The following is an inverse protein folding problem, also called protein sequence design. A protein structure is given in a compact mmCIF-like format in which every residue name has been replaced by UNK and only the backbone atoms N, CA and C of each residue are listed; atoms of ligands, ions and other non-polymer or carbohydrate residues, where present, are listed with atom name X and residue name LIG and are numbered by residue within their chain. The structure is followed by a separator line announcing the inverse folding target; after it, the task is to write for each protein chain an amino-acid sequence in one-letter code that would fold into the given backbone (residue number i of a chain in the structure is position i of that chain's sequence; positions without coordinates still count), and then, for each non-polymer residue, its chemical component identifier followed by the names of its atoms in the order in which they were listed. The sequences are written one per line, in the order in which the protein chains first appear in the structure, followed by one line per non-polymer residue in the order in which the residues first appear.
data_IF_859778428754
#
_entry.id   IF_859778428754
#
_cell.length_a   1.000
_cell.length_b   1.000
_cell.length_c   1.000
_cell.angle_alpha   90.00
_cell.angle_beta   90.00
_cell.angle_gamma   90.00
#
_symmetry.space_group_name_H-M   'P 1'
#
loop_
_entity.id
_entity.type
_entity.pdbx_description
1 polymer ?
#
# COMPACT_ATOMS: atom_id res chain seq x y z
N UNK A 1 -8.46 -12.23 -15.84
CA UNK A 1 -8.45 -10.90 -16.57
C UNK A 1 -8.27 -9.71 -15.52
N UNK A 2 -9.30 -9.61 -14.41
CA UNK A 2 -9.96 -8.62 -13.97
C UNK A 2 -8.52 -8.67 -12.76
N UNK A 3 -8.56 -10.26 -12.49
CA UNK A 3 -7.36 -10.33 -11.36
C UNK A 3 -5.89 -9.81 -11.65
N UNK A 4 -5.58 -10.28 -13.34
CA UNK A 4 -4.51 -9.95 -13.31
C UNK A 4 -3.84 -8.49 -13.40
N UNK A 5 -5.28 -7.41 -14.21
CA UNK A 5 -4.88 -6.39 -13.73
C UNK A 5 -4.80 -5.60 -12.62
N UNK A 6 -5.59 -6.23 -11.39
CA UNK A 6 -5.58 -5.59 -10.34
C UNK A 6 -4.40 -5.80 -10.01
N UNK A 7 -3.71 -7.05 -9.34
CA UNK A 7 -1.88 -7.14 -9.48
C UNK A 7 -1.16 -6.50 -9.76
N UNK A 8 -1.24 -6.37 -11.20
CA UNK A 8 -0.55 -5.50 -12.30
C UNK A 8 -0.61 -3.53 -11.53
N UNK A 9 -1.55 -3.38 -11.27
CA UNK A 9 -2.04 -2.11 -10.64
C UNK A 9 -1.65 -1.87 -9.61
N UNK A 10 -1.33 -2.94 -8.39
CA UNK A 10 -0.23 -3.09 -7.22
C UNK A 10 0.79 -2.92 -7.06
N UNK A 11 1.17 -3.46 -7.71
CA UNK A 11 2.98 -3.50 -8.45
C UNK A 11 3.59 -2.38 -8.77
N UNK A 12 2.65 -2.03 -9.96
CA UNK A 12 3.01 -0.70 -10.19
C UNK A 12 3.09 0.71 -9.71
N UNK A 13 1.60 0.52 -8.91
CA UNK A 13 1.40 1.63 -7.59
C UNK A 13 2.75 1.78 -6.83
N UNK A 14 3.16 0.36 -6.16
CA UNK A 14 3.78 0.39 -5.31
C UNK A 14 5.53 1.19 -5.88
N UNK A 15 5.26 0.58 -6.94
CA UNK A 15 7.12 0.97 -7.44
C UNK A 15 7.15 2.78 -8.13
N UNK A 16 5.60 3.47 -8.03
CA UNK A 16 5.44 4.99 -7.65
C UNK A 16 5.19 5.11 -6.53
N UNK A 17 5.33 5.01 -5.71
CA UNK A 17 5.52 5.05 -4.12
C UNK A 17 6.49 4.84 -4.08
N UNK A 18 7.30 4.45 -4.55
CA UNK A 18 8.98 4.34 -4.29
C UNK A 18 9.27 5.04 -4.49
N UNK A 19 9.25 5.53 -6.01
CA UNK A 19 9.98 7.02 -6.75
C UNK A 19 9.19 8.22 -6.24
N UNK A 20 8.47 8.45 -5.78
CA UNK A 20 7.65 9.25 -5.13
C UNK A 20 8.53 9.53 -4.13
N UNK A 21 8.56 8.46 -3.60
CA UNK A 21 9.65 9.09 -1.86
C UNK A 21 10.73 9.26 -1.91
N UNK A 22 11.56 8.99 -3.19
CA UNK A 22 12.69 9.41 -3.63
C UNK A 22 12.84 10.81 -3.84
N UNK A 23 11.71 11.58 -4.80
CA UNK A 23 12.08 12.77 -5.24
C UNK A 23 11.18 13.58 -3.89
N UNK A 24 10.86 13.25 -3.17
CA UNK A 24 10.26 13.63 -1.63
C UNK A 24 9.19 14.57 -1.94
N UNK A 25 8.01 14.13 -2.55
CA UNK A 25 6.58 14.85 -2.95
C UNK A 25 5.82 15.59 -2.01
N UNK A 26 6.56 15.53 -0.81
CA UNK A 26 5.36 16.30 0.07
C UNK A 26 4.46 15.70 0.64
N UNK A 27 3.53 16.86 1.46
CA UNK A 27 2.41 15.82 1.75
C UNK A 27 1.19 16.12 1.43
N UNK A 28 1.46 17.04 0.33
CA UNK A 28 -0.20 17.11 -0.68
C UNK A 28 0.06 15.53 -1.83
N UNK A 29 1.76 15.19 -2.21
CA UNK A 29 1.53 13.63 -2.68
C UNK A 29 1.73 13.04 -1.71
N UNK A 30 1.84 12.27 -0.97
CA UNK A 30 1.38 11.35 0.35
C UNK A 30 -0.03 11.11 0.11
N UNK A 31 -0.64 12.44 0.21
CA UNK A 31 -2.40 12.43 -0.04
C UNK A 31 -2.58 11.66 -1.28
N UNK A 32 -1.81 12.00 -2.29
CA UNK A 32 -2.28 11.63 -3.60
C UNK A 32 -2.06 9.93 -3.93
N UNK A 33 -0.99 9.57 -3.01
CA UNK A 33 -0.27 8.19 -2.97
C UNK A 33 -2.11 7.37 -2.33
N UNK A 34 -2.07 8.04 -0.88
CA UNK A 34 -3.06 7.31 -0.57
C UNK A 34 -4.19 7.39 -1.48
N UNK A 35 -4.61 8.10 -2.11
CA UNK A 35 -6.02 7.68 -2.57
C UNK A 35 -5.99 6.97 -4.03
N UNK A 36 -4.48 7.13 -4.36
CA UNK A 36 -3.94 5.89 -5.61
C UNK A 36 -4.75 4.59 -5.43
N UNK A 37 -3.65 4.43 -3.60
CA UNK A 37 -3.79 3.22 -2.94
C UNK A 37 -5.50 3.08 -2.59
N UNK A 38 -6.34 3.76 -2.27
CA UNK A 38 -7.49 3.08 -2.71
C UNK A 38 -8.29 2.93 -3.64
N UNK A 39 -7.97 3.27 -4.78
CA UNK A 39 -8.54 2.90 -5.88
C UNK A 39 -8.03 1.76 -6.17
N UNK A 40 -6.63 1.49 -6.05
CA UNK A 40 -5.90 0.47 -6.27
C UNK A 40 -6.55 -0.68 -5.65
N UNK A 41 -6.83 -0.31 -3.71
CA UNK A 41 -7.72 -1.39 -3.40
C UNK A 41 -9.15 -2.01 -4.15
N UNK A 42 -9.60 -1.13 -4.42
CA UNK A 42 -10.62 -1.14 -4.89
C UNK A 42 -10.97 -2.09 -6.13
N UNK A 43 -9.49 -2.04 -6.76
CA UNK A 43 -9.56 -2.93 -7.94
C UNK A 43 -8.96 -3.98 -7.67
N UNK A 44 -8.05 -4.30 -7.18
CA UNK A 44 -7.26 -5.59 -6.61
C UNK A 44 -8.13 -6.70 -6.48
N UNK A 45 -8.95 -6.71 -5.41
CA UNK A 45 -8.57 -7.88 -4.57
C UNK A 45 -10.29 -8.35 -4.52
N UNK A 46 -10.03 -9.75 -5.09
CA UNK A 46 -11.20 -11.33 -5.39
C UNK A 46 -10.87 -12.09 -4.43
N UNK A 47 -12.17 -12.67 -3.50
CA UNK A 47 -11.79 -13.49 -2.64
C UNK A 47 -10.50 -14.32 -2.34
N UNK A 48 -9.90 -14.67 -3.33
CA UNK A 48 -9.04 -16.10 -2.75
C UNK A 48 -7.48 -16.05 -2.37
N UNK A 49 -7.49 -14.75 -2.54
CA UNK A 49 -6.08 -13.94 -1.92
C UNK A 49 -6.31 -12.83 -1.16
N UNK A 50 -7.12 -12.45 -0.78
CA UNK A 50 -7.23 -11.04 0.31
C UNK A 50 -6.55 -11.50 1.84
N UNK A 51 -6.32 -12.79 2.21
CA UNK A 51 -5.56 -12.98 3.34
C UNK A 51 -4.25 -12.67 2.86
N UNK A 52 -3.35 -13.21 2.19
CA UNK A 52 -2.30 -13.19 1.83
C UNK A 52 -1.58 -11.69 0.84
N UNK A 53 -2.86 -11.26 0.59
CA UNK A 53 -2.05 -9.57 0.27
C UNK A 53 -2.24 -9.12 1.65
N UNK A 54 -3.75 -9.14 2.90
CA UNK A 54 -3.22 -8.16 3.80
C UNK A 54 -2.17 -8.68 4.74
N UNK A 55 -1.52 -9.80 5.07
CA UNK A 55 -0.59 -10.56 5.90
C UNK A 55 0.88 -9.73 4.93
N UNK A 56 0.95 -9.99 3.77
CA UNK A 56 2.24 -8.88 2.36
C UNK A 56 1.92 -7.00 3.36
N UNK A 57 0.61 -6.77 3.27
CA UNK A 57 0.72 -5.76 3.20
C UNK A 57 0.80 -5.03 5.08
N UNK A 58 0.95 -5.57 5.59
CA UNK A 58 1.16 -5.59 7.33
C UNK A 58 2.78 -5.88 7.40
N UNK A 59 3.61 -6.71 6.74
CA UNK A 59 4.77 -7.11 6.54
C UNK A 59 5.63 -5.80 6.33
N UNK A 60 5.05 -5.25 5.46
CA UNK A 60 5.35 -3.91 4.59
C UNK A 60 5.55 -2.89 5.59
N UNK A 61 4.23 -2.63 5.73
CA UNK A 61 3.78 -1.54 6.93
C UNK A 61 4.75 -1.79 8.31
N UNK A 62 5.04 -2.87 8.94
CA UNK A 62 5.98 -3.14 10.01
C UNK A 62 7.21 -2.13 9.55
N UNK A 63 7.73 -3.30 8.26
CA UNK A 63 9.36 -2.47 7.85
C UNK A 63 9.45 -0.91 8.36
N UNK A 64 8.66 -0.33 7.66
CA UNK A 64 7.87 1.06 7.22
C UNK A 64 8.63 1.66 9.10
N UNK A 65 7.53 0.94 9.92
CA UNK A 65 7.41 1.66 10.85
C UNK A 65 8.84 1.62 12.11
N UNK A 66 9.69 0.94 11.46
CA UNK A 66 11.45 0.68 12.00
C UNK A 66 12.23 2.15 12.41
N UNK A 67 11.72 3.29 11.70
CA UNK A 67 12.66 4.38 11.21
C UNK A 67 14.30 3.84 11.71
N UNK A 68 14.33 3.98 10.48
CA UNK A 68 15.81 3.60 10.06
C UNK A 68 16.76 4.90 9.76
N UNK A 69 17.68 5.14 11.45
CA UNK A 69 18.15 6.24 11.28
C UNK A 69 19.64 5.72 11.30
N UNK A 70 19.66 5.57 9.59
CA UNK A 70 21.36 5.73 9.14
C UNK A 70 21.85 7.21 9.27
N UNK A 71 23.22 7.52 9.53
CA UNK A 71 23.62 9.07 9.38
C UNK A 71 23.73 8.85 7.62
N UNK A 72 23.04 9.84 6.85
CA UNK A 72 23.78 10.36 5.73
C UNK A 72 22.13 9.48 4.43
N UNK A 73 21.45 8.24 5.06
CA UNK A 73 20.44 7.56 4.17
C UNK A 73 19.42 7.50 4.77
N UNK A 74 19.15 7.85 6.58
CA UNK A 74 17.97 7.94 6.98
C UNK A 74 16.50 8.49 6.55
N UNK A 75 17.14 9.86 6.10
CA UNK A 75 16.23 10.87 5.53
C UNK A 75 15.45 10.41 4.23
N UNK A 76 16.29 9.18 3.48
CA UNK A 76 16.11 8.91 2.22
C UNK A 76 14.77 7.93 2.33
N UNK A 77 15.43 7.19 2.89
CA UNK A 77 14.88 6.09 3.52
C UNK A 77 13.58 6.38 4.08
N UNK A 78 13.94 7.01 5.04
CA UNK A 78 12.25 7.50 5.98
C UNK A 78 11.34 8.07 4.73
N UNK A 79 11.88 8.92 3.58
CA UNK A 79 10.94 9.74 2.60
C UNK A 79 9.89 8.51 2.11
N UNK A 80 11.23 7.44 1.34
CA UNK A 80 10.81 5.86 0.53
C UNK A 80 9.74 5.21 1.48
N UNK A 81 9.66 5.00 2.80
CA UNK A 81 8.84 4.45 3.70
C UNK A 81 7.78 5.02 4.16
N UNK A 82 7.74 6.49 4.25
CA UNK A 82 6.59 7.06 4.34
C UNK A 82 5.63 6.83 3.18
N UNK A 83 6.48 6.92 1.72
CA UNK A 83 5.15 7.10 0.56
C UNK A 83 4.90 5.87 0.33
N UNK A 84 5.67 4.88 0.50
CA UNK A 84 4.82 3.45 0.45
C UNK A 84 3.81 3.42 1.17
N UNK A 85 3.84 3.54 2.45
CA UNK A 85 3.01 3.27 3.26
C UNK A 85 1.98 4.08 3.70
N UNK A 86 2.08 5.19 3.02
CA UNK A 86 0.87 5.69 2.35
C UNK A 86 -0.34 5.32 1.16
N UNK A 87 0.23 4.66 0.17
CA UNK A 87 -0.03 4.02 -0.74
C UNK A 87 -0.64 2.64 -0.37
N UNK A 88 0.13 1.86 0.38
CA UNK A 88 -0.04 0.31 1.06
C UNK A 88 -1.46 0.51 1.70
N UNK A 89 -1.37 1.56 2.95
CA UNK A 89 -2.64 1.79 3.80
C UNK A 89 -3.59 2.25 3.23
N UNK A 90 -3.90 2.83 2.12
CA UNK A 90 -5.02 2.97 1.44
C UNK A 90 -5.95 1.67 0.63
N UNK A 91 -4.91 1.11 0.12
CA UNK A 91 -5.36 -0.22 -0.33
C UNK A 91 -5.36 -1.03 0.55
N UNK A 92 -4.85 -1.25 1.68
CA UNK A 92 -5.05 -2.33 2.83
C UNK A 92 -6.53 -2.06 3.76
N UNK A 93 -6.87 -0.63 3.41
CA UNK A 93 -8.00 -0.15 4.11
C UNK A 93 -9.11 -0.34 3.52
N UNK A 94 -9.39 -0.05 2.15
CA UNK A 94 -10.31 -1.00 1.49
C UNK A 94 -10.60 -2.57 1.18
N UNK A 95 -9.17 -3.17 1.50
CA UNK A 95 -9.70 -4.53 0.85
C UNK A 95 -10.23 -5.24 2.87
N UNK A 96 -9.67 -4.37 3.65
CA UNK A 96 -9.61 -4.84 5.21
C UNK A 96 -11.49 -4.51 5.19
N UNK A 97 -11.84 -3.70 4.96
CA UNK A 97 -13.54 -3.36 5.09
C UNK A 97 -14.36 -4.22 4.22
N UNK A 98 -13.64 -4.72 2.76
CA UNK A 98 -14.27 -5.57 2.03
C UNK A 98 -14.81 -7.45 2.43
N UNK A 99 -13.26 -7.52 3.25
CA UNK A 99 -13.21 -8.88 3.76
C UNK A 99 -14.00 -8.76 4.92
N UNK A 100 -13.95 -8.27 6.04
CA UNK A 100 -15.28 -7.92 7.27
C UNK A 100 -16.20 -8.04 6.60
N UNK A 101 -17.01 -7.80 5.42
CA UNK A 101 -18.32 -7.43 4.64
C UNK A 101 -18.27 -8.80 4.36
N UNK A 102 -17.26 -9.83 4.01
CA UNK A 102 -17.43 -11.06 3.03
C UNK A 102 -17.64 -11.94 4.24
N UNK A 103 -17.08 -12.26 5.24
CA UNK A 103 -17.14 -12.80 6.73
C UNK A 103 -18.07 -12.82 6.90
N UNK A 104 -18.77 -11.58 7.27
CA UNK A 104 -20.47 -11.26 7.92
C UNK A 104 -21.52 -11.95 6.53
N UNK A 105 -21.29 -11.90 5.81
CA UNK A 105 -22.14 -12.27 4.21
C UNK A 105 -22.18 -13.92 4.21
N UNK A 106 -21.34 -14.44 4.26
CA UNK A 106 -21.10 -16.20 4.46
C UNK A 106 -20.79 -16.95 5.90
N UNK A 107 -21.85 -15.70 6.99
CA UNK A 107 -22.04 -16.49 7.95
C UNK A 107 -23.73 -16.60 7.98
#
# INVERSE_FOLDING_TARGET
MKEMIGRWAFIVGLLISIIAGIVNIGTAGLAWLVALGLIVGFINVTGKEVMNFLLATIALMMVGSIGLNIPGVGNFVTSMVAAFTAFVAGAAFIVAIKEVFAITRNK
#
